data_IF_789525047440
#
_entry.id   IF_789525047440
#
_cell.length_a   1.000
_cell.length_b   1.000
_cell.length_c   1.000
_cell.angle_alpha   90.00
_cell.angle_beta   90.00
_cell.angle_gamma   90.00
#
_symmetry.space_group_name_H-M   'P 1'
#
loop_
_entity.id
_entity.type
_entity.pdbx_description
1 polymer ?
#
# COMPACT_ATOMS: atom_id res chain seq x y z
N UNK A 1 -33.52 -26.47 20.92
CA UNK A 1 -32.43 -26.84 21.57
C UNK A 1 -31.56 -26.93 20.29
N UNK A 2 -32.00 -27.91 19.17
CA UNK A 2 -31.14 -28.00 18.73
C UNK A 2 -30.60 -26.51 17.59
N UNK A 3 -31.46 -25.99 18.14
CA UNK A 3 -31.63 -24.37 17.22
C UNK A 3 -29.81 -24.15 17.24
N UNK A 4 -29.65 -24.22 18.68
CA UNK A 4 -28.13 -23.34 19.01
C UNK A 4 -27.12 -23.43 18.21
N UNK A 5 -26.83 -24.69 17.73
CA UNK A 5 -25.75 -25.45 17.50
C UNK A 5 -25.74 -24.67 16.06
N UNK A 6 -26.74 -24.53 15.60
CA UNK A 6 -26.08 -23.73 13.70
C UNK A 6 -25.72 -22.30 14.00
N UNK A 7 -26.10 -21.73 15.34
CA UNK A 7 -25.61 -20.36 15.75
C UNK A 7 -24.36 -20.22 15.69
N UNK A 8 -23.79 -21.18 16.26
CA UNK A 8 -22.26 -21.17 16.00
C UNK A 8 -21.36 -21.23 15.42
N UNK A 9 -21.92 -21.89 14.30
CA UNK A 9 -21.11 -22.06 13.17
C UNK A 9 -21.15 -20.62 12.19
N UNK A 10 -21.99 -19.74 12.33
CA UNK A 10 -22.12 -18.74 11.44
C UNK A 10 -21.65 -17.82 12.16
N UNK A 11 -21.36 -17.54 13.65
CA UNK A 11 -20.10 -16.44 14.20
C UNK A 11 -18.82 -17.02 13.51
N UNK A 12 -18.52 -18.14 13.90
CA UNK A 12 -17.58 -18.29 12.80
C UNK A 12 -16.83 -17.85 11.25
N UNK A 13 -17.55 -18.04 10.95
CA UNK A 13 -17.85 -17.84 9.57
C UNK A 13 -17.34 -16.19 9.38
N UNK A 14 -18.18 -15.30 10.29
CA UNK A 14 -17.66 -14.18 9.92
C UNK A 14 -16.29 -13.64 10.69
N UNK A 15 -15.46 -14.05 11.51
CA UNK A 15 -14.61 -14.02 11.74
C UNK A 15 -13.21 -13.83 10.59
N UNK A 16 -13.79 -15.22 9.84
CA UNK A 16 -12.46 -15.67 8.83
C UNK A 16 -12.13 -14.55 7.60
N UNK A 17 -13.43 -13.83 7.54
CA UNK A 17 -13.44 -12.46 6.66
C UNK A 17 -12.89 -11.23 7.13
N UNK A 18 -12.40 -11.26 8.38
CA UNK A 18 -12.13 -10.18 8.61
C UNK A 18 -10.41 -10.33 8.93
N UNK A 19 -10.38 -11.66 9.37
CA UNK A 19 -8.55 -11.86 9.84
C UNK A 19 -7.37 -12.11 8.35
N UNK A 20 -7.73 -12.20 7.53
CA UNK A 20 -7.05 -12.87 6.26
C UNK A 20 -5.89 -11.53 5.77
N UNK A 21 -6.95 -10.14 5.92
CA UNK A 21 -5.99 -9.53 5.43
C UNK A 21 -5.01 -8.63 6.76
N UNK A 22 -5.12 -8.54 7.59
CA UNK A 22 -4.52 -8.31 8.33
C UNK A 22 -2.79 -8.90 8.39
N UNK A 23 -2.10 -8.25 8.46
CA UNK A 23 -0.03 -8.78 9.01
C UNK A 23 0.49 -9.27 7.32
N UNK A 24 -0.37 -9.33 6.54
CA UNK A 24 0.14 -9.45 5.41
C UNK A 24 1.61 -8.65 4.98
N UNK A 25 2.55 -9.11 4.75
CA UNK A 25 3.97 -8.65 4.05
C UNK A 25 3.80 -8.07 2.68
N UNK A 26 4.54 -6.63 2.83
CA UNK A 26 4.40 -6.19 1.58
C UNK A 26 5.57 -5.88 1.22
N UNK A 27 6.70 -6.82 -0.08
CA UNK A 27 7.63 -6.78 -0.57
C UNK A 27 7.33 -6.01 -1.69
N UNK A 28 7.70 -4.72 -1.19
CA UNK A 28 8.18 -3.58 -2.45
C UNK A 28 9.35 -3.50 -3.20
N UNK A 29 10.59 -4.75 -3.16
CA UNK A 29 11.15 -4.92 -4.09
C UNK A 29 10.57 -5.65 -5.09
N UNK A 30 9.67 -6.51 -5.03
CA UNK A 30 9.12 -7.03 -6.15
C UNK A 30 8.17 -6.65 -6.43
N UNK A 31 7.28 -5.90 -5.97
CA UNK A 31 5.80 -5.51 -6.51
C UNK A 31 6.37 -4.70 -8.18
N UNK A 32 5.22 -5.04 -8.61
CA UNK A 32 5.26 -4.39 -9.70
C UNK A 32 4.23 -3.14 -9.40
N UNK A 33 4.26 -2.33 -11.07
CA UNK A 33 3.46 -0.74 -11.04
C UNK A 33 2.04 -1.12 -11.17
N UNK A 34 1.81 -2.55 -11.31
CA UNK A 34 0.16 -3.30 -11.77
C UNK A 34 -0.02 -3.07 -10.46
N UNK A 35 0.15 -3.97 -9.76
CA UNK A 35 0.28 -4.55 -8.27
C UNK A 35 -0.31 -3.30 -7.63
N UNK A 36 1.21 -2.50 -7.34
CA UNK A 36 0.65 -1.13 -6.77
C UNK A 36 -0.58 -0.31 -7.02
N UNK A 37 -1.08 0.08 -8.11
CA UNK A 37 -2.38 1.08 -8.74
C UNK A 37 -3.19 0.14 -8.29
N UNK A 38 -3.61 -1.26 -7.67
CA UNK A 38 -4.86 -2.27 -7.53
C UNK A 38 -4.79 -1.78 -5.97
N UNK A 39 -3.75 -1.71 -5.25
CA UNK A 39 -3.98 -1.42 -3.93
C UNK A 39 -5.32 -0.35 -3.06
N UNK A 40 -5.49 0.03 -1.93
CA UNK A 40 -6.55 1.02 -1.39
C UNK A 40 -6.22 1.96 -1.02
N UNK A 41 -6.65 2.69 -1.17
CA UNK A 41 -5.86 4.14 -1.01
C UNK A 41 -5.28 4.44 0.46
N UNK A 42 -5.88 3.79 1.09
CA UNK A 42 -5.17 3.91 2.41
C UNK A 42 -3.40 3.26 2.38
N UNK A 43 -3.68 1.72 1.55
CA UNK A 43 -2.22 1.08 1.71
C UNK A 43 -1.36 1.75 0.32
N UNK A 44 -1.46 2.79 -0.59
CA UNK A 44 -1.04 3.42 -1.33
C UNK A 44 -0.33 4.82 -0.57
N UNK A 45 -1.27 5.48 0.16
CA UNK A 45 -1.20 6.34 0.72
C UNK A 45 0.31 6.23 2.16
N UNK A 46 0.20 4.84 2.52
CA UNK A 46 0.99 4.02 3.65
C UNK A 46 2.37 3.60 2.63
N UNK A 47 2.39 3.56 1.55
CA UNK A 47 3.55 2.96 0.87
C UNK A 47 4.36 4.21 0.61
N UNK A 48 3.67 5.44 0.17
CA UNK A 48 4.12 6.88 -0.54
C UNK A 48 4.84 7.25 0.93
N UNK A 49 4.49 7.18 2.10
CA UNK A 49 5.40 7.59 3.13
C UNK A 49 6.24 7.06 3.23
N UNK A 50 6.63 5.52 3.31
CA UNK A 50 7.50 4.73 3.32
C UNK A 50 8.75 5.20 2.11
N UNK A 51 8.22 5.02 0.89
CA UNK A 51 8.96 5.31 0.22
C UNK A 51 9.35 6.74 -0.19
N UNK A 52 8.87 8.08 -0.19
CA UNK A 52 9.02 9.42 0.79
C UNK A 52 10.59 9.05 1.52
N UNK A 53 10.39 8.52 2.81
CA UNK A 53 11.34 8.25 3.65
C UNK A 53 12.70 7.54 3.07
N UNK A 54 12.06 6.45 2.34
CA UNK A 54 13.55 5.63 1.90
C UNK A 54 14.03 6.90 0.93
N UNK A 55 13.51 7.38 0.27
CA UNK A 55 14.22 8.00 -0.94
C UNK A 55 14.86 9.64 -0.27
N UNK A 56 14.81 9.84 0.94
CA UNK A 56 14.58 11.27 1.40
C UNK A 56 16.40 11.48 1.88
N UNK A 57 17.30 12.06 1.98
CA UNK A 57 18.94 11.89 2.24
C UNK A 57 19.04 12.34 3.80
N UNK A 58 19.46 11.84 4.69
CA UNK A 58 19.97 11.67 5.84
C UNK A 58 20.10 13.33 6.13
N UNK A 59 20.74 14.45 5.35
CA UNK A 59 20.64 15.76 5.49
C UNK A 59 19.34 16.56 5.99
N UNK A 60 18.79 15.81 5.08
CA UNK A 60 16.83 16.66 4.46
C UNK A 60 16.71 16.67 6.13
N UNK A 61 15.65 17.44 6.12
CA UNK A 61 15.16 18.29 7.45
C UNK A 61 14.13 16.77 7.62
N UNK A 62 14.08 16.55 8.62
CA UNK A 62 12.92 15.42 9.20
C UNK A 62 11.49 16.05 9.16
N UNK A 63 10.95 16.15 8.05
CA UNK A 63 9.44 17.08 8.04
C UNK A 63 8.83 16.12 7.14
N UNK A 64 7.22 16.08 7.49
CA UNK A 64 6.50 15.52 6.54
C UNK A 64 5.36 16.71 6.05
N UNK A 65 5.22 16.77 5.09
CA UNK A 65 4.08 17.60 4.04
C UNK A 65 3.49 16.82 3.62
N UNK A 66 1.84 16.59 4.52
CA UNK A 66 1.13 16.12 3.18
C UNK A 66 0.82 16.01 2.29
N UNK A 67 0.19 17.27 1.95
CA UNK A 67 0.13 18.28 0.79
C UNK A 67 1.00 17.32 -0.11
N UNK A 68 2.05 17.20 0.04
CA UNK A 68 3.61 16.69 -1.28
C UNK A 68 3.30 15.45 -1.02
N UNK A 69 3.41 14.69 -0.26
CA UNK A 69 2.82 13.15 -0.38
C UNK A 69 1.43 12.96 -1.02
N UNK A 70 0.51 13.54 -0.53
CA UNK A 70 -0.77 13.44 -1.74
C UNK A 70 -0.27 13.58 -3.18
N UNK A 71 0.52 14.12 -3.79
CA UNK A 71 0.70 14.82 -5.13
C UNK A 71 1.86 13.69 -5.14
N UNK A 72 3.09 13.45 -4.30
CA UNK A 72 3.51 12.29 -4.88
C UNK A 72 2.67 10.68 -5.17
N UNK A 73 1.92 10.49 -4.51
CA UNK A 73 1.28 9.57 -4.81
C UNK A 73 0.80 9.45 -6.03
N UNK A 74 0.00 10.24 -6.16
CA UNK A 74 -0.85 10.85 -7.43
C UNK A 74 0.18 10.69 -8.59
N UNK A 75 1.02 10.88 -8.58
CA UNK A 75 1.96 11.24 -9.47
C UNK A 75 2.98 9.27 -9.87
N UNK A 76 3.24 9.08 -8.60
CA UNK A 76 3.26 7.36 -9.01
C UNK A 76 2.15 6.62 -9.47
N UNK A 77 1.31 6.87 -8.96
CA UNK A 77 0.06 6.04 -9.35
C UNK A 77 -0.45 6.04 -11.00
N UNK A 78 -0.11 7.68 -11.69
CA UNK A 78 -0.40 8.13 -13.16
C UNK A 78 0.84 7.27 -13.48
N UNK A 79 2.01 7.59 -13.14
CA UNK A 79 3.39 6.80 -13.59
C UNK A 79 3.13 5.44 -14.33
N UNK A 80 2.76 4.62 -12.68
CA UNK A 80 2.48 3.27 -13.15
C UNK A 80 1.39 2.74 -13.90
N UNK A 81 0.95 4.02 -13.65
CA UNK A 81 -0.63 3.13 -14.99
C UNK A 81 -0.24 3.10 -16.15
N UNK A 82 0.68 4.04 -16.58
CA UNK A 82 1.01 4.21 -18.20
C UNK A 82 2.25 2.67 -18.02
N UNK A 83 3.26 2.37 -17.19
CA UNK A 83 4.02 1.36 -16.71
C UNK A 83 3.91 0.50 -16.22
N UNK A 84 2.73 -0.25 -16.21
CA UNK A 84 2.17 -1.30 -15.78
C UNK A 84 3.45 -2.83 -15.10
N UNK A 85 4.24 -2.97 -16.12
CA UNK A 85 5.38 -4.04 -16.11
C UNK A 85 6.38 -3.71 -15.21
N UNK A 86 6.59 -2.39 -15.10
CA UNK A 86 7.71 -1.83 -14.35
C UNK A 86 7.78 -2.34 -13.05
N UNK A 87 9.01 -2.61 -12.27
CA UNK A 87 9.20 -2.97 -11.12
C UNK A 87 8.60 -1.18 -9.89
N UNK A 88 7.84 -1.34 -9.16
CA UNK A 88 7.54 -0.26 -8.34
C UNK A 88 9.08 0.66 -8.03
N UNK A 89 9.95 0.10 -7.21
CA UNK A 89 11.07 0.86 -6.93
C UNK A 89 11.58 1.29 -7.88
N UNK A 90 11.26 1.28 -9.18
CA UNK A 90 12.12 1.82 -10.28
C UNK A 90 11.46 2.87 -10.21
N UNK A 91 10.02 2.48 -10.17
CA UNK A 91 9.05 3.81 -11.02
C UNK A 91 9.24 4.82 -9.56
N UNK A 92 9.26 4.52 -8.42
CA UNK A 92 9.01 5.31 -7.42
C UNK A 92 10.65 6.42 -7.36
N UNK A 93 11.73 5.68 -7.82
CA UNK A 93 12.91 6.14 -8.24
C UNK A 93 12.71 7.30 -8.41
N UNK A 94 12.27 7.86 -9.66
CA UNK A 94 11.92 8.71 -10.75
C UNK A 94 10.78 9.91 -9.89
N UNK A 95 10.26 9.09 -8.98
CA UNK A 95 9.10 10.50 -8.89
C UNK A 95 9.44 10.71 -7.50
N UNK A 96 9.61 9.91 -5.99
CA UNK A 96 10.65 10.74 -4.83
C UNK A 96 11.58 10.93 -5.16
N UNK A 97 12.60 10.92 -5.68
CA UNK A 97 14.19 10.78 -5.50
C UNK A 97 14.23 12.71 -6.05
N UNK A 98 13.26 13.66 -6.46
CA UNK A 98 12.92 14.80 -6.53
C UNK A 98 12.40 15.39 -5.72
#
# INVERSE_FOLDING_TARGET
MLLKAAHAVLIAVTFLVAGPVNGQTINLATMKCKDFIELSKDTIATLTVWLDGYYTDEEDAAVLEPDKLKSKAEKLSAFCAQNPKLGLMMAAEGVMAK
#
